data_IF_143981695615
#
_entry.id   IF_143981695615
#
_cell.length_a   1.000
_cell.length_b   1.000
_cell.length_c   1.000
_cell.angle_alpha   90.00
_cell.angle_beta   90.00
_cell.angle_gamma   90.00
#
_symmetry.space_group_name_H-M   'P 1'
#
loop_
_entity.id
_entity.type
_entity.pdbx_description
1 polymer ?
#
# COMPACT_ATOMS: atom_id res chain seq x y z
N UNK A 1 -21.91 -27.91 -19.98
CA UNK A 1 -21.72 -28.66 -18.71
C UNK A 1 -19.77 -28.99 -19.61
N UNK A 2 -19.46 -28.10 -19.72
CA UNK A 2 -18.07 -27.61 -19.76
C UNK A 2 -17.16 -26.74 -18.93
N UNK A 3 -17.91 -25.97 -18.16
CA UNK A 3 -17.10 -25.13 -17.79
C UNK A 3 -16.18 -25.51 -16.26
N UNK A 4 -16.10 -26.82 -15.98
CA UNK A 4 -15.40 -27.07 -15.06
C UNK A 4 -13.65 -27.52 -15.49
N UNK A 5 -13.60 -27.47 -16.53
CA UNK A 5 -12.54 -27.74 -17.33
C UNK A 5 -12.01 -26.62 -17.13
N UNK A 6 -12.34 -25.29 -17.58
CA UNK A 6 -11.77 -24.04 -18.35
C UNK A 6 -11.13 -23.19 -17.31
N UNK A 7 -12.42 -23.02 -16.15
CA UNK A 7 -12.15 -22.35 -14.55
C UNK A 7 -10.75 -23.03 -13.83
N UNK A 8 -10.43 -24.44 -14.35
CA UNK A 8 -9.37 -25.10 -13.53
C UNK A 8 -7.95 -24.30 -14.22
N UNK A 9 -8.69 -24.45 -15.44
CA UNK A 9 -6.93 -23.87 -16.45
C UNK A 9 -6.67 -22.47 -15.97
N UNK A 10 -7.63 -21.67 -16.05
CA UNK A 10 -7.36 -20.37 -15.46
C UNK A 10 -7.03 -20.18 -14.04
N UNK A 11 -7.15 -20.88 -13.12
CA UNK A 11 -6.79 -20.23 -12.20
C UNK A 11 -5.14 -20.33 -11.92
N UNK A 12 -4.94 -21.67 -12.98
CA UNK A 12 -3.44 -22.49 -12.81
C UNK A 12 -2.74 -21.24 -13.57
N UNK A 13 -3.07 -20.53 -14.79
CA UNK A 13 -2.67 -19.73 -15.29
C UNK A 13 -2.01 -18.29 -14.45
N UNK A 14 -3.15 -17.51 -13.88
CA UNK A 14 -3.24 -16.46 -12.39
C UNK A 14 -2.36 -17.05 -11.82
N UNK A 15 -2.15 -17.96 -11.17
CA UNK A 15 -1.06 -18.68 -9.89
C UNK A 15 0.40 -18.42 -10.81
N UNK A 16 0.52 -19.40 -11.25
CA UNK A 16 1.94 -18.64 -12.25
C UNK A 16 2.17 -17.74 -12.44
N UNK A 17 1.50 -16.34 -13.11
CA UNK A 17 1.75 -15.40 -13.67
C UNK A 17 2.35 -14.78 -12.09
N UNK A 18 1.24 -14.59 -10.98
CA UNK A 18 1.83 -13.78 -9.96
C UNK A 18 2.75 -14.79 -8.89
N UNK A 19 2.96 -16.39 -9.64
CA UNK A 19 4.22 -17.03 -8.88
C UNK A 19 5.20 -16.48 -9.46
N UNK A 20 5.22 -15.91 -10.59
CA UNK A 20 6.66 -15.99 -11.83
C UNK A 20 6.65 -14.15 -11.21
N UNK A 21 6.29 -13.58 -11.19
CA UNK A 21 6.05 -12.30 -10.51
C UNK A 21 7.07 -11.79 -9.23
N UNK A 22 6.16 -12.73 -7.92
CA UNK A 22 6.89 -12.76 -7.09
C UNK A 22 8.13 -13.37 -6.63
N UNK A 23 8.78 -14.77 -7.61
CA UNK A 23 10.19 -14.83 -7.83
C UNK A 23 10.89 -13.87 -8.29
N UNK A 24 10.66 -13.21 -9.44
CA UNK A 24 11.29 -12.30 -10.16
C UNK A 24 11.08 -10.71 -9.40
N UNK A 25 10.68 -10.63 -8.34
CA UNK A 25 10.51 -9.36 -6.92
C UNK A 25 11.54 -9.99 -6.29
N UNK A 26 11.47 -11.14 -5.45
CA UNK A 26 12.46 -11.80 -4.69
C UNK A 26 14.11 -11.45 -5.48
N UNK A 27 14.01 -12.10 -6.62
CA UNK A 27 15.72 -12.28 -7.17
C UNK A 27 15.68 -10.39 -7.57
N UNK A 28 15.04 -9.46 -7.59
CA UNK A 28 15.85 -8.31 -7.82
C UNK A 28 15.69 -7.85 -6.53
N UNK A 29 15.44 -8.10 -5.22
CA UNK A 29 15.65 -7.52 -4.39
C UNK A 29 17.09 -8.47 -3.83
N UNK A 30 17.09 -9.49 -4.00
CA UNK A 30 18.56 -10.82 -3.73
C UNK A 30 19.45 -9.50 -4.47
N UNK A 31 19.43 -9.38 -5.35
CA UNK A 31 20.56 -9.09 -6.58
C UNK A 31 20.98 -7.03 -6.02
N UNK A 32 20.34 -6.76 -5.15
CA UNK A 32 20.14 -5.51 -4.95
C UNK A 32 21.01 -5.72 -3.31
N UNK A 33 20.85 -6.72 -2.64
CA UNK A 33 21.54 -7.21 -1.59
C UNK A 33 22.51 -7.56 -1.85
N UNK A 34 23.00 -8.38 -3.00
CA UNK A 34 24.59 -8.94 -3.21
C UNK A 34 25.26 -7.53 -3.32
N UNK A 35 24.92 -6.50 -4.11
CA UNK A 35 25.57 -5.47 -4.42
C UNK A 35 25.71 -4.45 -3.54
N UNK A 36 24.99 -4.76 -2.13
CA UNK A 36 25.55 -4.11 -0.74
C UNK A 36 26.09 -5.02 -0.01
N UNK A 37 26.23 -6.28 0.11
CA UNK A 37 27.90 -7.13 0.12
C UNK A 37 29.18 -7.09 -0.32
N UNK A 38 29.53 -6.44 -1.41
CA UNK A 38 30.35 -5.86 -2.04
C UNK A 38 31.01 -4.33 -1.50
N UNK A 39 30.80 -3.86 -0.43
CA UNK A 39 30.78 -3.14 0.03
C UNK A 39 31.70 -3.67 1.43
N UNK A 40 33.34 -3.04 1.39
CA UNK A 40 34.04 -3.67 2.74
C UNK A 40 33.73 -3.34 3.58
N UNK A 41 33.04 -2.14 3.63
CA UNK A 41 32.47 -1.04 4.78
C UNK A 41 31.02 -1.84 6.10
N UNK A 42 31.44 -2.14 7.01
CA UNK A 42 30.61 -2.62 7.52
C UNK A 42 29.74 -1.25 8.52
N UNK A 43 28.57 -1.02 7.78
CA UNK A 43 27.40 0.59 8.36
C UNK A 43 27.03 -0.40 9.03
N UNK A 44 26.35 0.08 10.26
CA UNK A 44 25.32 -0.05 11.60
C UNK A 44 23.86 0.83 11.13
N UNK A 45 23.14 -0.03 10.73
CA UNK A 45 21.60 1.26 10.54
C UNK A 45 21.02 1.26 11.71
N UNK A 46 20.24 2.21 12.36
CA UNK A 46 19.88 2.22 13.95
C UNK A 46 18.92 1.35 13.91
N UNK A 47 17.99 1.49 12.90
CA UNK A 47 16.28 1.41 13.14
C UNK A 47 16.52 -0.13 13.87
N UNK A 48 17.33 -1.63 12.98
CA UNK A 48 17.31 -2.29 13.98
C UNK A 48 18.51 -2.81 14.38
N UNK A 49 19.80 -1.87 14.64
CA UNK A 49 20.94 -1.92 14.64
C UNK A 49 21.87 -3.05 14.28
N UNK A 50 21.15 -3.18 12.98
CA UNK A 50 22.00 -4.29 12.54
C UNK A 50 23.11 -3.52 11.28
N UNK A 51 23.94 -4.62 11.05
CA UNK A 51 25.37 -4.69 9.88
C UNK A 51 23.71 -3.84 8.38
N UNK A 52 24.44 -3.15 8.08
CA UNK A 52 23.50 -2.61 6.45
C UNK A 52 23.10 -3.78 5.80
N UNK A 53 23.65 -4.83 5.53
CA UNK A 53 23.48 -5.77 4.76
C UNK A 53 22.22 -7.25 5.30
N UNK A 54 22.10 -7.21 6.83
CA UNK A 54 21.49 -8.09 7.42
C UNK A 54 20.15 -6.73 7.47
N UNK A 55 20.04 -5.42 7.77
CA UNK A 55 18.87 -4.71 7.79
C UNK A 55 18.15 -4.38 6.46
N UNK A 56 19.10 -4.72 5.19
CA UNK A 56 18.28 -4.69 3.96
C UNK A 56 17.63 -6.19 3.65
N UNK A 57 18.30 -6.77 4.02
CA UNK A 57 17.62 -8.46 3.83
C UNK A 57 16.46 -8.16 4.82
N UNK A 58 16.25 -7.65 6.04
CA UNK A 58 15.13 -7.88 7.16
C UNK A 58 14.17 -7.02 6.25
N UNK A 59 14.74 -5.52 6.17
CA UNK A 59 13.31 -4.85 5.89
C UNK A 59 12.97 -4.76 4.53
N UNK A 60 13.67 -5.58 3.35
CA UNK A 60 13.30 -5.69 2.34
C UNK A 60 12.85 -6.58 1.56
N UNK A 61 13.60 -7.59 2.41
CA UNK A 61 12.42 -9.09 2.13
C UNK A 61 12.11 -9.74 2.99
N UNK A 62 12.26 -9.79 4.16
CA UNK A 62 11.21 -10.71 5.58
C UNK A 62 10.28 -9.79 5.79
N UNK A 63 10.63 -8.83 6.05
CA UNK A 63 9.64 -7.82 6.78
C UNK A 63 8.75 -7.38 6.03
N UNK A 64 8.66 -7.17 4.84
CA UNK A 64 7.09 -6.91 4.25
C UNK A 64 6.41 -8.05 3.81
N UNK A 65 7.06 -8.98 3.29
CA UNK A 65 6.49 -10.19 3.35
C UNK A 65 5.39 -10.82 4.44
N UNK A 66 6.71 -10.94 5.57
CA UNK A 66 5.72 -11.39 6.85
C UNK A 66 4.89 -10.33 7.38
N UNK A 67 4.91 -9.40 7.72
CA UNK A 67 3.88 -8.15 7.93
C UNK A 67 2.57 -7.92 7.41
N UNK A 68 2.90 -8.27 5.95
CA UNK A 68 1.56 -8.31 4.62
C UNK A 68 0.69 -9.40 5.26
N UNK A 69 1.39 -10.57 4.89
CA UNK A 69 0.43 -11.74 5.23
C UNK A 69 0.27 -11.55 6.59
N UNK A 70 0.47 -10.85 7.68
CA UNK A 70 -0.37 -10.69 9.38
C UNK A 70 -1.28 -9.46 8.97
N UNK A 71 -1.04 -8.40 8.13
CA UNK A 71 -2.13 -7.47 7.91
C UNK A 71 -3.16 -7.79 7.42
N UNK A 72 -2.60 -8.78 5.79
CA UNK A 72 -4.13 -9.03 4.80
C UNK A 72 -5.05 -9.93 6.02
N UNK A 73 -4.79 -10.52 6.73
CA UNK A 73 -5.64 -11.15 7.64
C UNK A 73 -6.16 -10.60 8.85
N UNK A 74 -5.11 -9.65 10.02
CA UNK A 74 -5.61 -8.90 10.68
C UNK A 74 -6.66 -7.57 10.39
N UNK A 75 -6.32 -6.89 9.39
CA UNK A 75 -6.94 -5.50 9.38
C UNK A 75 -8.29 -6.07 8.83
N UNK A 76 -8.54 -6.86 8.11
CA UNK A 76 -10.44 -7.47 7.56
C UNK A 76 -10.75 -7.36 8.84
N UNK A 77 -10.15 -8.49 9.61
CA UNK A 77 -11.09 -9.26 10.73
C UNK A 77 -11.30 -7.89 12.07
N UNK A 78 -10.07 -7.08 12.21
CA UNK A 78 -10.24 -6.02 13.37
C UNK A 78 -11.50 -4.65 12.27
N UNK A 79 -11.28 -4.68 11.51
CA UNK A 79 -11.71 -3.20 10.89
C UNK A 79 -13.12 -3.10 10.25
N UNK A 80 -13.11 -4.88 9.54
CA UNK A 80 -14.63 -4.61 9.27
C UNK A 80 -15.83 -4.59 9.61
N UNK A 81 -15.49 -4.94 11.02
CA UNK A 81 -16.92 -5.10 12.27
C UNK A 81 -16.18 -3.47 12.62
N UNK A 82 -15.83 -2.64 12.71
CA UNK A 82 -15.86 -0.77 12.46
C UNK A 82 -15.89 -0.17 11.86
N UNK A 83 -15.85 -0.97 10.15
CA UNK A 83 -16.44 -0.04 9.27
C UNK A 83 -17.90 -0.68 9.12
N UNK A 84 -18.31 -1.09 9.22
CA UNK A 84 -19.78 -2.15 9.59
C UNK A 84 -20.78 -1.27 10.92
N UNK A 85 -20.15 -0.91 12.15
CA UNK A 85 -20.34 -0.16 13.11
C UNK A 85 -20.75 1.11 12.34
N UNK A 86 -19.61 1.67 11.88
CA UNK A 86 -20.23 3.25 11.50
C UNK A 86 -21.07 3.18 10.21
N UNK A 87 -21.11 1.98 9.05
CA UNK A 87 -22.13 2.13 8.34
C UNK A 87 -23.01 1.90 8.71
N UNK A 88 -23.17 1.21 9.47
CA UNK A 88 -24.81 1.27 10.27
C UNK A 88 -24.82 2.20 11.20
N UNK A 89 -24.62 3.00 11.26
CA UNK A 89 -24.76 4.20 12.33
C UNK A 89 -24.97 5.60 11.47
N UNK A 90 -23.95 5.53 10.37
CA UNK A 90 -24.87 6.85 9.09
C UNK A 90 -25.76 6.01 8.11
N UNK A 91 -25.50 5.17 7.66
CA UNK A 91 -26.80 4.63 6.52
C UNK A 91 -27.38 3.74 7.46
N UNK A 92 -27.84 3.89 8.10
CA UNK A 92 -29.24 3.33 8.88
C UNK A 92 -30.19 2.95 7.99
N UNK A 93 -31.10 3.57 7.23
CA UNK A 93 -32.18 3.56 6.44
C UNK A 93 -31.43 2.50 5.28
N UNK A 94 -30.33 1.57 5.09
CA UNK A 94 -30.20 0.77 4.20
C UNK A 94 -30.04 -0.41 4.79
N UNK A 95 -30.36 -1.66 4.18
CA UNK A 95 -30.23 -2.94 4.65
C UNK A 95 -28.83 -4.29 3.90
N UNK A 96 -28.26 -5.04 4.68
CA UNK A 96 -27.40 -5.55 3.81
C UNK A 96 -27.60 -6.67 3.59
N UNK A 97 -27.64 -7.13 2.28
CA UNK A 97 -27.53 -8.13 1.48
C UNK A 97 -26.32 -8.68 0.24
N UNK A 98 -26.30 -10.17 0.53
CA UNK A 98 -25.29 -11.19 0.07
C UNK A 98 -25.89 -11.00 -1.63
N UNK A 99 -24.62 -11.21 -2.42
CA UNK A 99 -24.86 -11.81 -3.41
C UNK A 99 -23.81 -12.69 -3.97
N UNK A 100 -24.00 -13.69 -4.49
CA UNK A 100 -22.91 -14.81 -4.83
C UNK A 100 -22.07 -13.89 -5.83
N UNK A 101 -20.78 -13.97 -5.34
CA UNK A 101 -20.03 -13.62 -6.42
C UNK A 101 -19.42 -14.59 -7.11
N UNK A 102 -19.30 -14.60 -8.60
CA UNK A 102 -19.05 -15.54 -9.54
C UNK A 102 -17.20 -15.44 -9.02
N UNK A 103 -17.07 -16.72 -9.31
CA UNK A 103 -15.05 -16.98 -9.23
C UNK A 103 -14.44 -15.76 -9.50
N UNK A 104 -13.19 -14.94 -8.59
CA UNK A 104 -12.77 -13.76 -8.99
C UNK A 104 -11.45 -14.43 -10.42
N UNK A 105 -11.27 -14.10 -11.39
CA UNK A 105 -10.49 -13.82 -12.47
C UNK A 105 -9.38 -13.14 -12.05
N UNK A 106 -7.84 -13.28 -12.87
CA UNK A 106 -7.22 -12.73 -13.04
C UNK A 106 -7.07 -11.39 -13.71
N UNK A 107 -7.57 -10.23 -13.67
CA UNK A 107 -8.00 -8.98 -14.36
C UNK A 107 -6.48 -8.14 -14.54
N UNK A 108 -5.86 -8.41 -15.24
CA UNK A 108 -4.42 -7.51 -15.31
C UNK A 108 -4.70 -5.92 -15.21
N UNK A 109 -5.72 -5.92 -15.84
CA UNK A 109 -6.21 -4.32 -15.76
C UNK A 109 -5.75 -3.90 -14.49
N UNK A 110 -7.19 -4.54 -13.54
CA UNK A 110 -7.83 -4.67 -12.32
C UNK A 110 -6.67 -4.35 -11.24
N UNK A 111 -5.60 -5.35 -11.80
CA UNK A 111 -3.98 -5.43 -11.32
C UNK A 111 -3.54 -4.15 -10.96
N UNK A 112 -3.14 -4.07 -12.32
CA UNK A 112 -2.00 -2.62 -12.55
C UNK A 112 -2.67 -1.76 -11.99
N UNK A 113 -4.14 -1.24 -12.07
CA UNK A 113 -4.96 -0.01 -11.45
C UNK A 113 -4.87 -0.49 -9.67
N UNK A 114 -4.93 -1.75 -9.54
CA UNK A 114 -4.40 -1.34 -7.80
C UNK A 114 -3.86 -0.86 -7.61
N UNK A 115 -2.34 -1.29 -8.21
CA UNK A 115 -0.67 -1.56 -8.20
C UNK A 115 -0.52 0.04 -7.98
N UNK A 116 -1.25 1.12 -8.53
CA UNK A 116 -1.12 2.53 -8.79
C UNK A 116 -1.23 2.57 -7.24
N UNK A 117 -2.87 2.21 -7.26
CA UNK A 117 -3.55 2.99 -5.98
C UNK A 117 -2.75 2.49 -4.78
N UNK A 118 -2.10 1.17 -4.91
CA UNK A 118 -0.99 0.67 -3.41
C UNK A 118 0.61 1.29 -3.59
N UNK A 119 1.02 2.04 -4.59
CA UNK A 119 1.88 2.97 -5.33
C UNK A 119 1.53 4.83 -4.30
N UNK A 120 0.46 4.73 -5.01
CA UNK A 120 0.15 6.55 -4.35
C UNK A 120 -0.21 6.19 -2.73
N UNK A 121 -1.14 5.05 -2.42
CA UNK A 121 -1.22 5.22 -1.29
C UNK A 121 -0.17 5.10 -0.29
N UNK A 122 0.75 4.19 -0.42
CA UNK A 122 2.06 3.89 -0.19
C UNK A 122 3.18 5.61 0.26
N UNK A 123 2.99 5.71 -0.73
CA UNK A 123 4.19 7.34 -1.22
C UNK A 123 3.23 8.38 -0.39
N UNK A 124 2.05 8.87 -0.54
CA UNK A 124 1.42 9.54 -0.10
C UNK A 124 1.42 9.32 1.79
N UNK A 125 1.52 8.08 2.18
CA UNK A 125 1.20 7.91 3.68
C UNK A 125 2.95 8.04 4.45
N UNK A 126 3.42 7.46 3.31
CA UNK A 126 4.96 7.51 3.98
C UNK A 126 5.14 9.32 4.14
N UNK A 127 4.87 9.84 3.38
CA UNK A 127 4.81 11.36 3.11
C UNK A 127 4.46 12.08 4.70
N UNK A 128 3.13 11.78 4.56
CA UNK A 128 2.61 12.36 6.10
C UNK A 128 2.94 12.15 7.08
N UNK A 129 3.40 10.12 7.18
CA UNK A 129 4.23 10.14 8.57
C UNK A 129 5.30 10.58 8.44
N UNK A 130 6.06 10.57 8.30
CA UNK A 130 7.48 11.82 7.96
C UNK A 130 7.21 13.09 8.19
N UNK A 131 6.39 13.91 7.53
CA UNK A 131 5.88 15.25 7.83
C UNK A 131 5.61 15.65 9.28
N UNK A 132 4.94 14.52 9.82
CA UNK A 132 4.51 14.42 11.16
C UNK A 132 5.66 14.32 12.20
N UNK A 133 6.52 14.05 11.80
CA UNK A 133 7.56 13.57 12.97
C UNK A 133 7.57 12.01 13.50
N UNK A 134 6.72 11.05 12.79
CA UNK A 134 6.42 9.60 13.80
C UNK A 134 7.69 8.59 13.38
N UNK A 135 8.35 9.05 12.24
CA UNK A 135 9.55 8.22 11.70
C UNK A 135 10.94 9.40 11.57
N UNK A 136 11.74 9.29 12.61
CA UNK A 136 12.81 9.94 12.97
C UNK A 136 13.81 9.05 11.12
N UNK A 137 14.24 9.86 10.43
CA UNK A 137 14.88 9.64 9.00
C UNK A 137 16.23 9.08 9.78
N UNK A 138 16.86 9.97 10.49
CA UNK A 138 18.06 8.73 11.29
C UNK A 138 17.96 7.72 11.43
N UNK A 139 17.30 6.88 11.45
CA UNK A 139 16.91 5.60 11.82
C UNK A 139 17.28 4.44 10.60
N UNK A 140 17.21 5.06 9.50
CA UNK A 140 17.38 4.52 8.37
C UNK A 140 18.57 5.02 7.61
N UNK A 141 19.54 5.49 8.02
CA UNK A 141 20.77 5.66 7.64
C UNK A 141 21.64 5.31 8.40
N UNK A 142 23.06 4.75 7.56
CA UNK A 142 24.00 3.74 8.52
C UNK A 142 24.37 4.69 9.20
N UNK A 143 25.26 4.75 10.58
CA UNK A 143 25.58 5.63 11.26
C UNK A 143 27.03 6.07 11.03
N UNK A 144 27.85 5.21 10.00
CA UNK A 144 28.85 5.62 9.89
C UNK A 144 29.61 6.07 8.31
N UNK A 145 28.39 6.65 7.58
CA UNK A 145 28.23 7.16 6.62
C UNK A 145 28.95 8.37 6.98
N UNK A 146 30.31 8.53 6.42
CA UNK A 146 31.33 9.76 7.14
C UNK A 146 30.41 10.93 6.19
N UNK A 147 30.07 11.76 7.33
CA UNK A 147 29.42 12.92 6.78
C UNK A 147 30.12 13.67 6.18
N UNK A 148 31.41 13.81 5.72
CA UNK A 148 32.17 14.37 4.87
C UNK A 148 31.98 14.01 3.36
N UNK A 149 30.63 13.14 3.26
CA UNK A 149 30.75 12.83 1.49
C UNK A 149 29.98 14.41 1.37
N UNK A 150 30.43 15.43 0.25
CA UNK A 150 29.42 16.43 0.33
C UNK A 150 27.79 16.11 -0.33
N UNK A 151 27.78 15.28 -1.37
CA UNK A 151 25.96 14.45 -1.07
C UNK A 151 25.35 14.20 -0.14
N UNK A 152 25.70 13.57 0.64
CA UNK A 152 25.32 13.06 2.14
C UNK A 152 25.13 14.27 3.04
N UNK A 153 26.24 15.26 3.26
CA UNK A 153 25.98 16.43 3.85
C UNK A 153 24.41 17.34 3.48
N UNK A 154 24.39 17.80 2.75
CA UNK A 154 23.85 18.99 1.67
C UNK A 154 22.18 17.95 1.20
N UNK A 155 21.90 16.97 1.37
CA UNK A 155 20.90 15.85 0.92
C UNK A 155 19.89 16.11 2.06
N UNK A 156 21.00 15.89 3.32
CA UNK A 156 20.70 15.31 4.38
C UNK A 156 20.29 16.50 5.23
N UNK A 157 20.93 18.24 4.93
CA UNK A 157 20.19 19.29 5.40
C UNK A 157 18.74 19.64 5.48
N UNK A 158 18.58 19.21 4.01
CA UNK A 158 17.40 20.51 3.34
C UNK A 158 15.94 19.44 3.24
N UNK A 159 16.37 18.06 2.39
CA UNK A 159 14.92 17.48 2.72
C UNK A 159 15.10 15.93 2.52
N UNK A 160 15.19 15.27 3.85
CA UNK A 160 15.64 13.82 4.02
C UNK A 160 14.64 12.69 3.24
N UNK A 161 13.25 13.40 2.66
CA UNK A 161 12.17 12.60 2.35
C UNK A 161 12.66 11.67 0.81
N UNK A 162 13.28 13.06 -0.10
CA UNK A 162 13.35 12.71 -1.34
C UNK A 162 15.17 11.49 -1.64
N UNK A 163 15.90 11.12 -0.24
CA UNK A 163 16.53 9.91 -0.18
C UNK A 163 16.38 8.66 -0.69
N UNK A 164 16.61 8.00 -1.85
CA UNK A 164 16.00 7.10 -2.52
C UNK A 164 15.34 5.87 -1.25
N UNK A 165 16.53 5.74 -0.72
CA UNK A 165 16.97 4.60 0.37
C UNK A 165 15.99 4.34 1.76
N UNK A 166 16.18 5.84 2.16
CA UNK A 166 15.07 6.32 3.10
C UNK A 166 13.63 6.09 2.82
N UNK A 167 13.44 6.32 1.75
CA UNK A 167 11.90 6.16 1.00
C UNK A 167 11.57 4.88 0.78
N UNK A 168 12.64 3.84 0.35
CA UNK A 168 12.10 2.97 0.26
C UNK A 168 12.00 2.11 1.63
N UNK A 169 13.06 2.41 2.27
CA UNK A 169 12.95 1.82 3.84
C UNK A 169 11.66 2.12 4.48
N UNK A 170 11.27 3.54 4.19
CA UNK A 170 9.95 3.93 5.20
C UNK A 170 8.44 3.16 3.92
N UNK A 171 8.56 3.21 2.71
CA UNK A 171 7.56 2.88 1.97
C UNK A 171 7.84 1.04 2.20
N UNK A 172 8.40 0.21 2.59
CA UNK A 172 8.84 -0.87 3.08
C UNK A 172 7.90 -1.05 4.12
N UNK A 173 8.32 -0.42 5.24
CA UNK A 173 7.64 -0.73 6.62
C UNK A 173 5.83 -0.43 6.73
N UNK A 174 5.56 0.34 5.30
CA UNK A 174 4.18 1.27 5.59
C UNK A 174 3.22 0.46 4.79
N UNK A 175 4.11 -0.48 3.55
CA UNK A 175 3.26 -1.15 2.59
C UNK A 175 2.25 -2.49 3.17
N UNK A 176 2.70 -2.94 4.23
CA UNK A 176 1.84 -3.92 4.98
C UNK A 176 0.62 -3.28 5.96
N UNK A 177 0.66 -2.03 6.13
CA UNK A 177 -0.41 -1.04 6.38
C UNK A 177 -1.22 -1.02 5.29
N UNK A 178 -0.44 -0.19 4.37
CA UNK A 178 -1.58 0.06 3.22
C UNK A 178 -2.40 -1.04 2.21
N UNK A 179 -1.83 -2.40 2.35
CA UNK A 179 -2.09 -3.45 1.72
C UNK A 179 -2.95 -3.83 3.01
N UNK A 180 -3.06 -4.21 3.72
CA UNK A 180 -4.13 -4.31 4.98
C UNK A 180 -5.18 -3.29 4.79
N UNK A 181 -5.30 -1.93 4.54
CA UNK A 181 -6.32 -1.10 4.20
C UNK A 181 -7.06 -1.41 3.22
N UNK A 182 -6.18 -1.85 1.96
CA UNK A 182 -7.25 -2.43 0.75
C UNK A 182 -7.53 -3.72 0.79
N UNK A 183 -6.66 -5.05 1.30
CA UNK A 183 -7.68 -5.91 2.24
C UNK A 183 -9.35 -5.94 2.27
N UNK A 184 -9.11 -4.86 3.46
CA UNK A 184 -10.71 -4.94 3.62
C UNK A 184 -11.70 -4.30 2.39
N UNK A 185 -10.98 -3.51 1.61
CA UNK A 185 -11.92 -3.57 0.26
C UNK A 185 -12.27 -4.67 -0.48
N UNK A 186 -11.23 -5.27 -0.15
CA UNK A 186 -11.00 -6.50 -1.50
C UNK A 186 -11.93 -7.75 -1.19
N UNK A 187 -12.18 -7.96 0.46
CA UNK A 187 -12.66 -8.76 1.46
C UNK A 187 -14.44 -8.73 0.87
N UNK A 188 -14.76 -7.11 1.52
CA UNK A 188 -15.80 -6.54 1.04
C UNK A 188 -16.81 -6.81 -0.07
N UNK A 189 -15.51 -6.91 -1.17
CA UNK A 189 -15.94 -6.86 -2.51
C UNK A 189 -16.01 -8.83 -2.68
N UNK A 190 -15.24 -9.22 -2.11
CA UNK A 190 -14.85 -11.01 -2.20
C UNK A 190 -16.71 -12.16 -1.37
N UNK A 191 -17.01 -11.07 -0.19
CA UNK A 191 -18.10 -11.64 -0.01
C UNK A 191 -19.56 -11.08 -0.60
N UNK A 192 -19.52 -10.38 -1.23
CA UNK A 192 -20.43 -10.03 -2.21
C UNK A 192 -21.60 -9.20 -1.54
N UNK A 193 -20.83 -8.22 -0.05
CA UNK A 193 -21.82 -7.57 0.60
C UNK A 193 -22.20 -6.06 0.11
N UNK A 194 -23.96 -6.20 -0.54
CA UNK A 194 -24.32 -5.08 -1.52
C UNK A 194 -25.42 -4.46 0.16
N UNK A 195 -25.90 -3.25 -0.33
CA UNK A 195 -26.92 -2.52 0.71
C UNK A 195 -27.94 -1.82 -0.44
N UNK A 196 -29.01 -2.32 0.21
CA UNK A 196 -30.53 -1.88 -0.39
C UNK A 196 -31.29 -0.89 0.71
N UNK A 197 -31.86 0.14 -0.32
CA UNK A 197 -32.68 0.85 0.55
C UNK A 197 -34.33 0.62 0.05
N UNK A 198 -35.17 0.31 0.28
CA UNK A 198 -36.48 -0.09 -0.11
C UNK A 198 -36.91 1.41 -0.11
N UNK A 199 -38.01 1.59 -1.19
CA UNK A 199 -38.76 3.08 -1.09
C UNK A 199 -39.68 3.13 0.07
N UNK A 200 -39.97 4.22 0.56
CA UNK A 200 -40.58 4.94 1.54
C UNK A 200 -41.69 4.98 0.93
N UNK A 201 -42.99 3.98 1.07
CA UNK A 201 -43.73 4.11 0.59
C UNK A 201 -45.03 5.23 1.21
N UNK A 202 -44.94 5.92 1.99
CA UNK A 202 -45.41 7.19 3.25
C UNK A 202 -44.51 8.07 2.07
N UNK A 203 -43.57 8.16 1.26
CA UNK A 203 -42.52 9.49 1.12
C UNK A 203 -43.00 9.69 -0.54
N UNK A 204 -43.62 8.57 -1.16
CA UNK A 204 -44.19 8.77 -2.94
C UNK A 204 -42.88 8.80 -3.78
N UNK A 205 -41.85 8.24 -3.10
CA UNK A 205 -40.68 7.98 -3.62
C UNK A 205 -41.08 7.33 -4.82
N UNK A 206 -40.52 7.38 -6.11
CA UNK A 206 -40.81 6.48 -7.39
C UNK A 206 -40.10 5.15 -6.89
N UNK A 207 -40.77 4.30 -7.51
CA UNK A 207 -40.52 2.56 -6.85
C UNK A 207 -39.14 2.65 -8.00
N UNK A 208 -37.84 3.04 -7.39
CA UNK A 208 -36.65 2.80 -7.61
C UNK A 208 -35.66 2.22 -6.40
N UNK A 209 -35.42 1.06 -6.13
CA UNK A 209 -34.26 0.15 -5.14
C UNK A 209 -32.71 1.18 -5.73
N UNK A 210 -32.45 1.35 -4.54
CA UNK A 210 -30.93 2.00 -4.70
C UNK A 210 -30.74 0.48 -4.02
N UNK A 211 -29.39 -0.20 -4.84
CA UNK A 211 -28.61 -1.09 -4.83
C UNK A 211 -27.46 -0.47 -4.97
N UNK A 212 -26.48 -0.74 -3.78
CA UNK A 212 -24.99 -0.07 -3.66
C UNK A 212 -24.12 -1.26 -3.71
N UNK A 213 -22.74 -1.91 -3.57
CA UNK A 213 -22.19 -2.61 -2.90
C UNK A 213 -20.97 -1.60 -1.93
N UNK A 214 -20.76 -2.73 -0.35
CA UNK A 214 -20.20 -1.29 0.21
C UNK A 214 -18.63 -1.33 0.18
N UNK A 215 -18.38 -2.02 -0.72
CA UNK A 215 -16.93 -1.89 -1.02
C UNK A 215 -16.55 -0.61 -1.49
N UNK A 216 -17.39 -0.51 -2.61
CA UNK A 216 -16.92 0.87 -3.14
C UNK A 216 -17.02 2.35 -2.28
N UNK A 217 -17.67 2.09 -1.41
CA UNK A 217 -18.13 3.59 -0.50
C UNK A 217 -16.60 3.58 0.34
N UNK A 218 -16.30 2.49 0.93
CA UNK A 218 -14.49 2.40 1.80
C UNK A 218 -14.03 2.46 0.95
N UNK A 219 -13.52 1.72 -0.48
CA UNK A 219 -12.60 1.68 -1.56
C UNK A 219 -12.77 3.65 -2.12
N UNK A 220 -13.58 3.81 -2.42
CA UNK A 220 -13.86 5.64 -2.91
C UNK A 220 -13.08 6.36 -1.79
N UNK A 221 -12.89 6.45 0.03
CA UNK A 221 -12.36 7.07 0.57
C UNK A 221 -11.11 6.61 0.53
N UNK A 222 -10.72 5.77 0.44
CA UNK A 222 -8.98 5.15 0.62
C UNK A 222 -8.47 5.78 -0.89
N UNK A 223 -9.23 5.76 -1.90
CA UNK A 223 -8.82 6.27 -3.10
C UNK A 223 -8.66 7.58 -2.83
N UNK A 224 -9.85 7.98 -2.72
CA UNK A 224 -9.44 9.84 -2.36
C UNK A 224 -8.41 10.32 -1.74
N UNK A 225 -8.08 9.51 -0.58
CA UNK A 225 -7.18 9.87 0.57
C UNK A 225 -5.71 9.84 -0.78
N UNK A 226 -5.34 8.53 -1.19
CA UNK A 226 -4.12 8.18 -1.76
C UNK A 226 -4.00 9.29 -3.27
N UNK A 227 -4.76 9.87 -3.90
CA UNK A 227 -5.07 10.49 -4.84
C UNK A 227 -4.48 11.93 -4.20
N UNK A 228 -5.27 12.43 -2.95
CA UNK A 228 -4.78 13.76 -2.42
C UNK A 228 -3.32 14.09 -2.13
N UNK A 229 -3.01 12.19 -1.25
CA UNK A 229 -1.81 12.14 -0.45
C UNK A 229 -0.67 12.60 -1.58
N UNK A 230 -0.65 11.65 -2.73
CA UNK A 230 -0.03 11.57 -4.06
C UNK A 230 0.31 13.06 -4.59
N UNK A 231 -0.95 13.74 -4.90
CA UNK A 231 -0.73 15.03 -5.32
C UNK A 231 0.47 16.21 -4.54
N UNK A 232 -0.27 15.93 -2.89
CA UNK A 232 0.30 16.77 -2.21
C UNK A 232 2.10 16.67 -2.20
N UNK A 233 2.29 15.50 -1.97
CA UNK A 233 3.55 14.80 -2.12
C UNK A 233 4.36 14.94 -3.79
N UNK A 234 3.72 15.16 -4.70
CA UNK A 234 4.47 15.56 -5.90
C UNK A 234 4.75 16.97 -6.23
N UNK A 235 3.83 17.81 -5.49
CA UNK A 235 4.11 19.24 -5.23
C UNK A 235 4.81 19.00 -4.48
N UNK A 236 5.03 18.99 -2.92
CA UNK A 236 6.25 19.21 -2.53
C UNK A 236 7.80 18.63 -3.33
N UNK A 237 7.59 17.45 -3.54
CA UNK A 237 8.49 17.38 -4.35
C UNK A 237 9.05 17.81 -5.73
N UNK A 238 8.19 19.20 -6.55
CA UNK A 238 9.06 20.16 -7.04
C UNK A 238 9.03 21.66 -6.80
N UNK A 239 8.95 21.56 -5.62
CA UNK A 239 8.91 22.93 -4.85
C UNK A 239 10.86 22.39 -4.49
N UNK A 240 10.80 21.04 -3.52
CA UNK A 240 11.95 20.62 -3.37
C UNK A 240 13.02 20.65 -4.53
N UNK A 241 12.32 20.36 -5.67
CA UNK A 241 13.93 20.06 -6.64
C UNK A 241 13.72 21.69 -7.57
N UNK A 242 13.13 22.77 -7.26
CA UNK A 242 13.16 24.08 -7.74
C UNK A 242 13.92 24.62 -6.72
N UNK A 243 13.87 24.77 -5.56
CA UNK A 243 14.50 25.33 -4.29
C UNK A 243 15.69 24.51 -4.57
N UNK A 244 16.29 23.24 -4.82
CA UNK A 244 17.30 23.28 -4.69
C UNK A 244 18.21 23.01 -5.84
N UNK A 245 17.96 23.35 -7.21
CA UNK A 245 18.08 24.01 -8.08
C UNK A 245 18.57 25.20 -8.03
N UNK A 246 17.69 26.20 -7.34
CA UNK A 246 17.98 27.70 -7.21
C UNK A 246 19.35 28.01 -6.41
N UNK A 247 19.52 27.17 -5.43
CA UNK A 247 20.24 27.43 -4.34
C UNK A 247 21.87 27.05 -4.87
N UNK A 248 22.01 26.30 -6.30
CA UNK A 248 23.20 25.94 -6.55
C UNK A 248 23.78 27.03 -8.12
N UNK A 249 22.87 27.83 -8.03
CA UNK A 249 23.45 28.91 -9.02
C UNK A 249 23.67 30.17 -8.39
#
# INVERSE_FOLDING_TARGET
MNDHGELKTIKKKSFLIVFILFLAFVALNMINFMDALDQENKYIVPLFNLEQDMHYLVLFVFWPILTTLIAVILFPLILIPVVMFIKNRIWHKYQNGYIEMGPLQLDLKVFFKRSVYIFLLGWGLSSTLVSLGVFDVNLFIPTTIDANTELAQRAYEENLLYYPEFFIGITSLILPLVIGLLSISWTLEDVGLMHYKFPDEAKNEKFLYEIEPVYLKYHGIIKGYAGIAGILYLISAIIFHITYNTDQL
#
